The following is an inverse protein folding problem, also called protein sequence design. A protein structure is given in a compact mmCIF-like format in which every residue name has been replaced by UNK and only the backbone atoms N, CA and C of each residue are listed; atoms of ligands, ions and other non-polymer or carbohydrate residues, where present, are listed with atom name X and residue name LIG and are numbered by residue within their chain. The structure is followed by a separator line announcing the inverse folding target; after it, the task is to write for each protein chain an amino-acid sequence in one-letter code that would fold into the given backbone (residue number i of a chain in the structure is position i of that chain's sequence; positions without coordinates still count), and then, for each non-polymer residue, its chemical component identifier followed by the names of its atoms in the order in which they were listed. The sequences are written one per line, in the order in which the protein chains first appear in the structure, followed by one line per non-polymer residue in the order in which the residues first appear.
data_IF_628317358670
#
_entry.id   IF_628317358670
#
_cell.length_a   1.000
_cell.length_b   1.000
_cell.length_c   1.000
_cell.angle_alpha   90.00
_cell.angle_beta   90.00
_cell.angle_gamma   90.00
#
_symmetry.space_group_name_H-M   'P 1'
#
loop_
_entity.id
_entity.type
_entity.pdbx_description
1 polymer ?
#
# COMPACT_ATOMS: atom_id res chain seq x y z
N UNK A 1 17.70 60.51 -39.85
CA UNK A 1 18.79 59.47 -40.39
C UNK A 1 19.54 58.25 -39.99
N UNK A 2 18.64 57.28 -40.04
CA UNK A 2 18.08 56.45 -41.00
C UNK A 2 16.87 55.52 -40.02
N UNK A 3 15.53 55.31 -40.55
CA UNK A 3 14.29 54.46 -40.09
C UNK A 3 15.29 53.16 -41.16
N UNK A 4 15.27 52.32 -39.60
CA UNK A 4 15.33 50.61 -40.01
C UNK A 4 13.78 50.59 -39.97
N UNK A 5 13.05 50.24 -40.93
CA UNK A 5 11.76 49.58 -41.47
C UNK A 5 11.52 48.08 -41.28
N UNK A 6 11.64 47.22 -40.12
CA UNK A 6 11.92 45.83 -40.23
C UNK A 6 10.78 45.66 -40.92
N UNK A 7 10.55 44.54 -41.94
CA UNK A 7 9.03 44.24 -42.48
C UNK A 7 8.46 43.00 -41.41
N UNK A 8 7.03 42.69 -41.45
CA UNK A 8 6.62 42.02 -40.49
C UNK A 8 7.21 40.19 -40.72
N UNK A 9 7.55 39.97 -42.12
CA UNK A 9 8.23 38.33 -41.87
C UNK A 9 9.23 38.12 -41.56
N UNK A 10 10.61 38.79 -40.73
CA UNK A 10 11.59 38.86 -40.19
C UNK A 10 11.22 38.45 -38.68
N UNK A 11 10.13 39.04 -38.27
CA UNK A 11 9.74 38.58 -36.49
C UNK A 11 9.10 36.81 -36.59
N UNK A 12 8.84 36.86 -37.73
CA UNK A 12 8.11 35.66 -37.20
C UNK A 12 8.74 34.44 -37.14
N UNK A 13 10.07 34.58 -37.81
CA UNK A 13 11.41 33.52 -38.17
C UNK A 13 11.76 33.44 -36.68
N UNK A 14 12.46 34.09 -36.31
CA UNK A 14 13.11 34.25 -34.72
C UNK A 14 12.22 33.75 -33.58
N UNK A 15 10.85 34.23 -33.45
CA UNK A 15 10.08 33.56 -32.71
C UNK A 15 10.03 32.38 -33.01
N UNK A 16 10.00 31.33 -33.94
CA UNK A 16 9.97 30.04 -34.21
C UNK A 16 11.19 29.63 -33.43
N UNK A 17 12.48 29.90 -33.61
CA UNK A 17 13.60 29.27 -32.96
C UNK A 17 13.94 29.13 -31.62
N UNK A 18 13.00 30.21 -31.14
CA UNK A 18 12.95 30.61 -29.91
C UNK A 18 12.09 29.56 -28.91
N UNK A 19 10.77 29.54 -29.56
CA UNK A 19 10.14 28.42 -28.90
C UNK A 19 10.31 26.85 -28.81
N UNK A 20 10.95 26.59 -30.10
CA UNK A 20 11.73 25.17 -30.17
C UNK A 20 12.78 24.91 -29.15
N UNK A 21 13.96 26.09 -28.57
CA UNK A 21 14.92 26.40 -28.31
C UNK A 21 14.27 26.10 -26.45
N UNK A 22 13.76 26.88 -26.25
CA UNK A 22 12.87 26.58 -24.83
C UNK A 22 12.29 25.25 -24.58
N UNK A 23 11.49 24.87 -25.24
CA UNK A 23 10.97 23.35 -25.20
C UNK A 23 11.65 22.16 -24.33
N UNK A 24 13.37 22.37 -25.13
CA UNK A 24 13.91 20.78 -24.84
C UNK A 24 14.38 20.80 -23.40
N UNK A 25 14.62 22.25 -22.40
CA UNK A 25 14.98 22.23 -21.29
C UNK A 25 14.32 21.88 -20.32
N UNK A 26 13.08 21.76 -20.39
CA UNK A 26 11.55 21.10 -19.29
C UNK A 26 11.77 19.80 -19.15
N UNK A 27 12.40 18.79 -19.74
CA UNK A 27 12.01 17.53 -19.93
C UNK A 27 12.79 17.10 -18.97
N UNK A 28 13.75 17.56 -18.17
CA UNK A 28 14.16 16.27 -17.26
C UNK A 28 14.16 15.98 -15.59
N UNK A 29 13.11 16.64 -15.13
CA UNK A 29 12.66 16.03 -13.92
C UNK A 29 11.61 15.07 -14.05
N UNK A 30 11.55 14.34 -14.51
CA UNK A 30 10.95 13.16 -14.42
C UNK A 30 11.28 12.45 -12.76
N UNK A 31 10.73 12.15 -11.82
CA UNK A 31 10.34 11.62 -10.69
C UNK A 31 10.49 10.23 -11.33
N UNK A 32 11.41 9.11 -10.88
CA UNK A 32 10.79 7.55 -11.40
C UNK A 32 9.26 7.25 -10.25
N UNK A 33 8.29 7.12 -11.66
CA UNK A 33 7.25 6.83 -10.84
C UNK A 33 7.04 5.51 -10.58
N UNK A 34 5.86 5.43 -9.04
CA UNK A 34 5.73 4.51 -8.50
C UNK A 34 5.77 2.75 -9.22
N UNK A 35 7.11 1.94 -9.10
CA UNK A 35 7.17 0.25 -9.50
C UNK A 35 5.79 -0.12 -9.57
N UNK A 36 5.04 -0.24 -10.80
CA UNK A 36 3.68 -0.89 -10.94
C UNK A 36 4.26 -2.57 -10.08
N UNK A 37 3.59 -2.41 -8.77
CA UNK A 37 3.59 -3.67 -7.92
C UNK A 37 3.15 -4.76 -9.09
N UNK A 38 4.41 -5.69 -9.52
CA UNK A 38 3.82 -7.12 -10.13
C UNK A 38 3.13 -7.75 -9.05
N UNK A 39 1.65 -7.59 -9.72
CA UNK A 39 0.87 -8.94 -9.34
C UNK A 39 0.39 -9.86 -9.64
N UNK A 40 1.56 -10.45 -9.06
CA UNK A 40 1.43 -11.79 -8.75
C UNK A 40 0.99 -12.35 -7.61
N UNK A 41 -0.12 -12.60 -7.11
CA UNK A 41 -0.89 -13.51 -5.66
C UNK A 41 -0.03 -13.33 -5.03
N UNK A 42 0.62 -12.35 -4.21
CA UNK A 42 1.42 -12.26 -3.49
C UNK A 42 1.12 -13.63 -1.96
N UNK A 43 1.07 -14.92 -2.44
CA UNK A 43 1.56 -15.94 -1.15
C UNK A 43 2.30 -15.24 -0.09
N UNK A 44 1.88 -15.11 1.77
CA UNK A 44 3.06 -14.54 2.51
C UNK A 44 3.87 -15.46 2.47
N UNK A 45 5.57 -15.18 2.71
CA UNK A 45 6.67 -15.91 2.57
C UNK A 45 7.15 -16.13 4.32
N UNK A 46 7.03 -15.20 4.86
CA UNK A 46 7.51 -15.47 6.30
C UNK A 46 6.17 -14.85 7.60
N UNK A 47 5.85 -14.90 8.38
CA UNK A 47 5.38 -14.58 9.58
C UNK A 47 4.89 -13.26 9.73
N UNK A 48 6.24 -12.01 9.34
CA UNK A 48 5.70 -10.37 9.34
C UNK A 48 4.35 -10.53 8.73
N UNK A 49 5.01 -11.17 7.28
CA UNK A 49 4.10 -10.37 5.75
C UNK A 49 2.82 -11.29 6.10
N UNK A 50 2.60 -12.59 6.54
CA UNK A 50 1.18 -12.54 6.83
C UNK A 50 0.41 -11.61 7.62
N UNK A 51 1.04 -11.17 8.77
CA UNK A 51 0.56 -10.40 10.15
C UNK A 51 0.53 -9.20 9.58
N UNK A 52 1.43 -8.58 8.28
CA UNK A 52 0.51 -7.31 7.87
C UNK A 52 -0.28 -6.89 6.71
N UNK A 53 -0.56 -8.46 6.34
CA UNK A 53 -1.87 -8.74 5.25
C UNK A 53 -3.34 -8.82 5.74
N UNK A 54 -3.12 -8.82 7.60
CA UNK A 54 -4.21 -8.86 8.14
C UNK A 54 -5.40 -7.50 8.21
N UNK A 55 -6.02 -7.33 7.38
CA UNK A 55 -6.83 -6.35 7.59
C UNK A 55 -7.49 -6.06 8.99
N UNK A 56 -7.75 -4.73 9.64
CA UNK A 56 -8.04 -4.40 10.38
C UNK A 56 -8.91 -3.45 10.73
N UNK A 57 -9.04 -2.30 9.38
CA UNK A 57 -9.86 -1.88 9.20
C UNK A 57 -10.99 -1.39 9.37
N UNK A 58 -12.03 -0.56 9.59
CA UNK A 58 -13.70 -0.92 9.55
C UNK A 58 -14.42 0.50 9.77
N UNK A 59 -15.49 1.02 9.26
CA UNK A 59 -16.27 2.03 9.46
C UNK A 59 -17.16 1.77 10.52
N UNK A 60 -17.12 0.47 10.92
CA UNK A 60 -18.63 0.45 12.17
C UNK A 60 -18.43 -1.00 12.72
N UNK A 61 -18.81 -1.33 13.53
CA UNK A 61 -18.94 -2.42 14.74
C UNK A 61 -19.24 -3.60 13.59
N UNK A 62 -20.13 -3.37 13.22
CA UNK A 62 -20.62 -5.16 11.89
C UNK A 62 -19.49 -5.13 10.69
N UNK A 63 -18.48 -4.11 10.78
CA UNK A 63 -17.53 -4.65 9.98
C UNK A 63 -16.31 -5.21 10.32
N UNK A 64 -16.49 -5.73 11.86
CA UNK A 64 -15.71 -6.41 12.21
C UNK A 64 -16.22 -8.07 13.02
N UNK A 65 -15.08 -9.39 13.26
CA UNK A 65 -15.42 -10.46 13.46
C UNK A 65 -13.88 -11.09 13.99
N UNK A 66 -14.75 -11.79 15.03
CA UNK A 66 -13.72 -12.65 15.72
C UNK A 66 -13.50 -13.89 14.67
N UNK A 67 -11.68 -13.54 14.40
CA UNK A 67 -11.37 -14.83 13.56
C UNK A 67 -10.25 -15.12 13.80
N UNK A 68 -9.39 -16.76 13.92
CA UNK A 68 -8.50 -17.51 14.06
C UNK A 68 -7.01 -16.68 13.15
N UNK A 69 -6.53 -15.82 13.69
CA UNK A 69 -5.02 -15.54 12.57
C UNK A 69 -4.27 -16.05 12.97
N UNK A 70 -4.32 -17.28 14.07
CA UNK A 70 -3.04 -18.02 14.31
C UNK A 70 -2.24 -17.63 14.65
N UNK A 71 -1.26 -18.06 16.02
CA UNK A 71 0.00 -18.11 16.12
C UNK A 71 1.06 -19.03 16.20
N UNK A 72 2.53 -18.81 16.42
CA UNK A 72 3.29 -20.12 16.50
C UNK A 72 3.47 -20.78 17.75
N UNK A 73 2.36 -20.56 18.51
CA UNK A 73 1.62 -21.39 19.50
C UNK A 73 0.00 -22.09 19.18
N UNK A 74 -0.57 -21.40 18.12
CA UNK A 74 -1.78 -21.92 17.86
C UNK A 74 -2.90 -21.19 18.00
N UNK A 75 -4.32 -21.58 17.99
CA UNK A 75 -5.32 -20.57 18.22
C UNK A 75 -5.11 -19.42 19.15
N UNK A 76 -5.30 -18.17 18.17
CA UNK A 76 -4.85 -16.71 18.15
C UNK A 76 -6.59 -15.68 17.48
N UNK A 77 -7.58 -16.05 18.55
CA UNK A 77 -8.47 -14.96 17.87
C UNK A 77 -8.13 -13.45 18.07
N UNK A 78 -8.63 -13.09 16.96
CA UNK A 78 -8.18 -11.72 17.13
C UNK A 78 -9.67 -10.73 16.34
N UNK A 79 -10.24 -9.53 17.01
CA UNK A 79 -10.93 -8.40 16.10
C UNK A 79 -9.93 -8.12 14.91
N UNK A 80 -10.66 -8.34 13.69
CA UNK A 80 -10.08 -7.95 12.42
C UNK A 80 -11.12 -7.73 11.20
N UNK A 81 -11.52 -7.24 10.55
CA UNK A 81 -12.44 -6.85 9.02
C UNK A 81 -12.87 -8.07 8.95
N UNK A 82 -14.29 -8.58 8.96
CA UNK A 82 -15.11 -9.41 8.76
C UNK A 82 -14.60 -10.23 6.97
N UNK A 83 -14.15 -9.17 6.36
CA UNK A 83 -13.99 -9.88 4.75
C UNK A 83 -12.17 -9.84 4.96
N UNK A 84 -11.70 -9.37 6.06
CA UNK A 84 -10.04 -9.81 6.12
C UNK A 84 -9.79 -11.38 5.75
N UNK A 85 -8.77 -11.77 5.01
CA UNK A 85 -8.30 -13.46 4.48
C UNK A 85 -7.83 -13.63 5.97
N UNK A 86 -7.54 -14.90 6.69
CA UNK A 86 -6.62 -14.76 7.30
C UNK A 86 -6.65 -17.04 6.99
N UNK A 87 -5.54 -17.56 7.35
CA UNK A 87 -5.13 -18.83 7.33
C UNK A 87 -4.28 -19.45 7.82
N UNK A 88 -4.76 -19.48 9.04
CA UNK A 88 -4.00 -20.28 10.29
C UNK A 88 -3.16 -21.95 10.01
N UNK A 89 -3.60 -22.80 8.41
CA UNK A 89 -2.87 -23.74 8.10
C UNK A 89 -1.07 -22.88 7.38
N UNK A 90 -1.39 -21.84 6.29
CA UNK A 90 -0.38 -20.79 6.35
C UNK A 90 0.72 -20.60 7.41
N UNK A 91 0.15 -20.32 8.73
CA UNK A 91 0.91 -19.76 9.75
C UNK A 91 1.25 -20.79 10.11
N UNK A 92 1.24 -22.17 10.31
CA UNK A 92 1.79 -23.24 11.23
C UNK A 92 2.95 -23.75 9.99
N UNK A 93 2.52 -23.90 8.77
CA UNK A 93 3.98 -23.88 7.71
C UNK A 93 5.43 -22.90 7.89
N UNK A 94 4.97 -21.28 7.89
CA UNK A 94 5.83 -20.33 8.41
C UNK A 94 6.27 -20.92 9.58
N UNK A 95 5.59 -20.97 10.80
CA UNK A 95 6.19 -21.10 11.92
C UNK A 95 7.35 -22.49 11.92
N UNK A 96 6.68 -23.57 11.56
CA UNK A 96 8.00 -24.48 10.93
C UNK A 96 8.76 -24.21 10.74
N UNK A 97 8.63 -23.35 9.10
CA UNK A 97 9.64 -22.95 8.13
C UNK A 97 10.75 -21.89 9.08
N UNK A 98 10.22 -21.02 9.89
CA UNK A 98 11.36 -20.19 10.68
C UNK A 98 11.77 -20.57 11.99
N UNK A 99 11.27 -21.92 12.57
CA UNK A 99 11.55 -22.35 13.55
C UNK A 99 11.26 -21.39 14.80
N UNK A 100 10.08 -20.69 14.71
CA UNK A 100 9.82 -19.67 15.72
C UNK A 100 8.66 -20.12 16.23
N UNK A 101 9.01 -19.62 17.67
CA UNK A 101 7.64 -20.02 19.20
C UNK A 101 6.70 -18.64 19.07
N UNK A 102 5.53 -19.04 19.25
CA UNK A 102 4.95 -17.86 19.52
C UNK A 102 4.39 -17.55 21.19
N UNK A 103 3.64 -16.53 21.41
CA UNK A 103 2.76 -16.16 23.16
C UNK A 103 1.98 -16.82 22.87
N UNK A 104 2.13 -17.79 23.82
CA UNK A 104 0.68 -18.63 24.45
C UNK A 104 -0.02 -18.09 24.97
N UNK A 105 -1.63 -18.20 25.07
CA UNK A 105 -2.68 -17.49 25.75
C UNK A 105 -3.03 -16.42 25.20
N UNK A 106 -4.19 -15.88 25.16
CA UNK A 106 -5.08 -14.96 24.46
C UNK A 106 -6.15 -14.32 25.18
N UNK A 107 -6.24 -13.43 25.57
CA UNK A 107 -7.45 -13.09 26.24
C UNK A 107 -9.00 -13.47 26.01
N UNK A 108 -9.79 -13.76 26.57
CA UNK A 108 -10.96 -14.08 26.41
C UNK A 108 -11.76 -12.52 25.38
N UNK A 109 -12.12 -12.81 23.99
CA UNK A 109 -12.89 -12.30 23.57
C UNK A 109 -14.24 -12.30 23.20
N UNK A 110 -14.82 -11.62 23.91
CA UNK A 110 -16.61 -11.43 23.94
C UNK A 110 -17.30 -10.61 22.57
N UNK A 111 -16.45 -9.58 22.34
CA UNK A 111 -16.96 -9.32 21.16
C UNK A 111 -16.01 -8.20 20.20
N UNK A 112 -16.71 -7.80 19.46
CA UNK A 112 -15.33 -6.90 18.61
C UNK A 112 -16.34 -5.64 18.12
N UNK A 113 -15.68 -4.48 18.05
CA UNK A 113 -16.15 -3.30 17.94
C UNK A 113 -15.43 -2.08 17.02
N UNK A 114 -15.77 -1.55 15.57
CA UNK A 114 -15.10 -0.56 15.47
C UNK A 114 -13.98 0.64 16.21
N UNK A 115 -13.17 0.71 16.76
CA UNK A 115 -12.52 2.00 17.65
C UNK A 115 -11.30 2.62 16.49
N UNK A 116 -11.63 3.94 16.28
CA UNK A 116 -10.65 4.90 15.34
C UNK A 116 -10.57 4.22 13.93
N UNK A 117 -11.60 3.67 13.76
CA UNK A 117 -11.36 3.04 12.19
C UNK A 117 -10.04 1.68 12.01
N UNK A 118 -10.23 1.28 13.56
CA UNK A 118 -9.64 -0.08 13.43
C UNK A 118 -10.63 -1.16 14.21
N UNK A 119 -10.66 -2.50 14.10
CA UNK A 119 -11.28 -3.74 14.70
C UNK A 119 -10.24 -3.95 16.23
N UNK A 120 -11.19 -4.10 17.23
CA UNK A 120 -10.86 -4.29 18.53
C UNK A 120 -11.30 -4.86 19.35
N UNK A 121 -11.20 -5.68 20.23
CA UNK A 121 -12.25 -5.62 21.54
C UNK A 121 -12.91 -4.85 22.07
N UNK A 122 -14.34 -4.96 22.40
CA UNK A 122 -15.15 -4.53 23.13
C UNK A 122 -15.74 -4.86 24.51
#
# INVERSE_FOLDING_TARGET
MAHIVRTPAELAEGMRIAILLLGIVLAACVPAGPEAANDRIQIPRTLAEYQQGIDYSCSRDADCAIKDVHNCCGYYPRCVNRDSEVNPALVNKLCEKESSVGVCGFPAISGCACVSGRCAPA
#
